data_IF_853346815161
#
_entry.id   IF_853346815161
#
_cell.length_a   1.000
_cell.length_b   1.000
_cell.length_c   1.000
_cell.angle_alpha   90.00
_cell.angle_beta   90.00
_cell.angle_gamma   90.00
#
_symmetry.space_group_name_H-M   'P 1'
#
loop_
_entity.id
_entity.type
_entity.pdbx_description
1 polymer ?
#
# COMPACT_ATOMS: atom_id res chain seq x y z
N UNK A 1 -1.28 -2.58 9.91
CA UNK A 1 -1.54 -1.84 8.85
C UNK A 1 -1.63 -0.08 10.13
N UNK A 2 -0.74 0.89 9.59
CA UNK A 2 -0.75 1.96 10.72
C UNK A 2 -1.19 3.27 9.55
N UNK A 3 -2.25 4.06 9.96
CA UNK A 3 -2.89 4.94 9.29
C UNK A 3 -1.80 6.81 10.23
N UNK A 4 -1.46 7.87 9.17
CA UNK A 4 -0.96 8.92 9.43
C UNK A 4 -1.32 9.71 8.55
N UNK A 5 -0.77 10.71 9.05
CA UNK A 5 -1.06 12.66 8.31
C UNK A 5 0.17 13.27 7.97
N UNK A 6 0.67 13.64 7.03
CA UNK A 6 1.99 14.46 7.36
C UNK A 6 1.30 15.67 5.95
N UNK A 7 2.69 16.55 5.94
CA UNK A 7 2.04 17.97 5.68
C UNK A 7 2.69 17.65 3.70
N UNK A 8 1.58 18.53 3.07
CA UNK A 8 2.02 17.97 1.42
C UNK A 8 3.50 17.84 0.86
N UNK A 9 3.99 18.55 1.39
CA UNK A 9 5.69 18.74 0.89
C UNK A 9 6.33 17.31 1.37
N UNK A 10 5.86 16.34 2.17
CA UNK A 10 6.48 15.49 2.85
C UNK A 10 5.74 14.02 2.00
N UNK A 11 4.91 14.51 1.14
CA UNK A 11 4.33 13.23 0.29
C UNK A 11 5.38 12.89 -1.13
N UNK A 12 5.84 13.63 -2.23
CA UNK A 12 7.26 12.96 -2.50
C UNK A 12 8.39 12.43 -2.50
N UNK A 13 8.59 13.17 -0.97
CA UNK A 13 9.47 12.16 -0.64
C UNK A 13 9.18 10.62 0.18
N UNK A 14 7.79 10.93 0.69
CA UNK A 14 7.45 9.67 1.13
C UNK A 14 6.97 8.30 0.07
N UNK A 15 6.56 9.36 -1.03
CA UNK A 15 6.38 8.17 -2.23
C UNK A 15 7.09 7.53 -2.98
N UNK A 16 8.54 8.38 -2.46
CA UNK A 16 10.25 7.61 -3.17
C UNK A 16 10.46 6.35 -2.32
N UNK A 17 10.20 6.30 -1.09
CA UNK A 17 10.42 5.37 -0.08
C UNK A 17 9.49 4.15 0.07
N UNK A 18 8.11 4.34 0.06
CA UNK A 18 7.06 3.76 0.24
C UNK A 18 6.79 2.87 -1.45
N UNK A 19 6.66 1.51 -1.09
CA UNK A 19 6.58 0.57 -1.75
C UNK A 19 4.76 0.42 -1.86
N UNK A 20 4.52 0.95 -3.19
CA UNK A 20 3.06 0.59 -3.44
C UNK A 20 2.58 -0.36 -4.41
N UNK A 21 1.23 -1.12 -4.32
CA UNK A 21 0.76 -1.73 -4.88
C UNK A 21 0.57 -1.39 -6.29
N UNK A 22 0.65 -1.93 -7.51
CA UNK A 22 -0.35 -1.37 -8.67
C UNK A 22 -1.86 -1.67 -8.65
N UNK A 23 -2.44 -0.92 -8.30
CA UNK A 23 -3.80 -0.68 -8.07
C UNK A 23 -4.34 -0.40 -9.91
N UNK A 24 -4.33 -0.36 -10.48
CA UNK A 24 -4.46 -0.07 -11.84
C UNK A 24 -4.37 -1.52 -12.68
N UNK A 25 -3.56 -2.26 -12.62
CA UNK A 25 -3.70 -4.14 -12.54
C UNK A 25 -4.95 -4.28 -12.50
N UNK A 26 -5.68 -3.72 -11.49
CA UNK A 26 -6.79 -4.15 -11.50
C UNK A 26 -8.48 -3.64 -11.57
N UNK A 27 -7.94 -2.35 -12.54
CA UNK A 27 -8.72 -1.86 -12.60
C UNK A 27 -9.33 -0.08 -11.83
N UNK A 28 -8.60 -0.32 -10.68
CA UNK A 28 -8.72 0.39 -9.45
C UNK A 28 -7.97 1.72 -9.66
N UNK A 29 -8.78 2.91 -9.81
CA UNK A 29 -7.90 4.08 -9.91
C UNK A 29 -7.81 4.12 -8.20
N UNK A 30 -6.19 4.78 -8.83
CA UNK A 30 -5.53 5.19 -7.50
C UNK A 30 -6.02 6.42 -6.73
N UNK A 31 -6.36 6.24 -5.48
CA UNK A 31 -7.02 7.61 -4.78
C UNK A 31 -6.63 8.89 -4.78
N UNK A 32 -6.19 9.78 -5.80
CA UNK A 32 -5.52 10.88 -5.67
C UNK A 32 -3.99 10.65 -5.33
N UNK A 33 -3.92 12.34 -5.91
CA UNK A 33 -2.25 12.58 -5.50
C UNK A 33 -2.42 12.94 -4.01
N UNK A 34 -3.09 13.25 -3.07
CA UNK A 34 -2.61 13.08 -1.43
C UNK A 34 -2.98 12.12 -1.02
N UNK A 35 -3.23 10.51 -1.54
CA UNK A 35 -3.45 9.65 -1.05
C UNK A 35 -2.48 8.69 -0.89
N UNK A 36 -1.60 7.96 -0.09
CA UNK A 36 -0.49 7.11 0.16
C UNK A 36 -1.19 5.79 0.60
N UNK A 37 -0.59 4.85 0.06
CA UNK A 37 -0.76 3.29 0.63
C UNK A 37 -0.03 2.59 0.31
N UNK A 38 0.94 1.80 1.16
CA UNK A 38 1.69 0.83 0.57
C UNK A 38 2.39 0.80 1.88
N UNK A 39 3.62 -0.06 1.50
CA UNK A 39 4.76 -1.50 2.38
C UNK A 39 6.00 -0.30 2.46
N UNK A 40 6.49 -0.46 3.92
CA UNK A 40 7.57 0.24 4.43
C UNK A 40 8.31 -0.99 5.29
N UNK A 41 9.81 -1.18 5.31
CA UNK A 41 10.49 -1.66 5.66
C UNK A 41 10.39 -1.18 7.67
N UNK A 42 10.33 -2.15 8.85
CA UNK A 42 9.82 -1.73 9.85
C UNK A 42 11.35 -1.18 10.91
N UNK A 43 12.36 -1.66 9.86
CA UNK A 43 13.79 -0.30 10.59
C UNK A 43 13.49 1.18 9.72
N UNK A 44 12.90 1.48 8.77
CA UNK A 44 12.98 2.81 8.07
C UNK A 44 11.62 3.36 8.81
N UNK A 45 10.69 2.74 9.71
CA UNK A 45 9.68 3.26 9.96
C UNK A 45 9.42 4.59 10.82
N UNK A 46 10.61 4.79 12.17
CA UNK A 46 10.83 5.36 13.33
C UNK A 46 11.52 6.85 12.42
N UNK A 47 12.31 6.59 11.63
CA UNK A 47 12.95 7.26 11.21
C UNK A 47 12.54 8.33 9.85
N UNK A 48 11.40 7.36 9.07
CA UNK A 48 10.35 8.35 7.93
C UNK A 48 9.45 9.27 8.88
N UNK A 49 8.77 8.69 10.15
CA UNK A 49 7.86 9.45 10.86
C UNK A 49 8.58 10.42 11.47
N UNK A 50 9.52 10.46 11.82
CA UNK A 50 10.87 11.33 12.26
C UNK A 50 10.84 12.89 11.14
N UNK A 51 11.47 12.20 10.19
CA UNK A 51 12.23 13.04 9.15
C UNK A 51 11.02 13.69 8.05
N UNK A 52 10.23 13.08 8.39
CA UNK A 52 8.84 13.52 7.54
C UNK A 52 7.52 14.28 8.24
N UNK A 53 7.67 14.07 9.39
CA UNK A 53 6.98 14.36 9.99
C UNK A 53 5.41 13.97 10.22
N UNK A 54 5.58 12.55 10.77
CA UNK A 54 4.25 11.67 10.11
C UNK A 54 4.03 11.86 11.72
N UNK A 55 2.30 11.84 11.37
CA UNK A 55 1.33 11.84 12.90
C UNK A 55 0.03 10.91 12.60
N UNK A 56 0.51 10.11 13.81
CA UNK A 56 -0.74 9.03 13.76
C UNK A 56 -1.96 9.44 13.82
N UNK A 57 -2.52 9.08 12.83
CA UNK A 57 -3.80 9.81 12.34
C UNK A 57 -4.84 8.65 12.04
N UNK A 58 -6.08 8.04 13.08
CA UNK A 58 -7.17 7.36 12.74
C UNK A 58 -7.30 7.22 10.65
N UNK A 59 -7.94 8.61 10.52
CA UNK A 59 -8.62 9.06 9.11
C UNK A 59 -7.52 9.64 8.15
N UNK A 60 -6.70 9.27 8.47
CA UNK A 60 -4.99 9.84 7.98
C UNK A 60 -5.31 9.08 6.34
N UNK A 61 -4.23 10.12 5.65
CA UNK A 61 -4.77 10.18 4.58
C UNK A 61 -3.16 8.96 3.90
N UNK A 62 -2.36 8.93 4.63
CA UNK A 62 -1.27 7.96 4.53
C UNK A 62 -1.39 6.11 5.40
N UNK A 63 -1.70 5.27 4.69
CA UNK A 63 -1.69 3.50 5.22
C UNK A 63 -0.40 3.10 5.37
N UNK A 64 0.33 3.20 5.81
CA UNK A 64 1.89 2.10 6.34
C UNK A 64 1.29 0.85 6.31
N UNK A 65 1.67 -0.02 5.78
CA UNK A 65 2.28 -1.68 5.91
C UNK A 65 3.47 -2.33 6.13
N UNK A 66 3.36 -2.04 7.50
CA UNK A 66 4.88 -2.38 8.11
C UNK A 66 5.47 -3.51 7.79
N UNK A 67 6.71 -4.16 7.54
CA UNK A 67 7.27 -5.80 7.31
C UNK A 67 8.08 -5.83 7.80
N UNK A 68 8.61 -6.43 8.28
CA UNK A 68 9.67 -7.42 8.76
C UNK A 68 10.98 -8.42 7.80
N UNK A 69 9.62 -8.33 6.91
CA UNK A 69 10.21 -9.43 5.45
C UNK A 69 11.80 -8.92 4.79
N UNK A 70 12.61 -9.18 4.11
CA UNK A 70 13.69 -9.16 3.27
C UNK A 70 12.37 -7.82 2.04
N UNK A 71 12.75 -6.49 2.25
CA UNK A 71 12.39 -5.65 1.15
C UNK A 71 12.56 -5.54 0.29
N UNK A 72 14.03 -6.36 -0.11
CA UNK A 72 13.67 -6.48 -1.88
C UNK A 72 13.14 -7.75 -2.36
N UNK A 73 12.61 -8.34 -1.70
CA UNK A 73 12.04 -9.92 -2.00
C UNK A 73 10.86 -9.56 -2.19
N UNK A 74 9.84 -8.42 -0.91
CA UNK A 74 8.74 -7.77 -0.93
C UNK A 74 8.66 -6.90 -2.24
N UNK A 75 9.68 -6.36 -2.36
CA UNK A 75 9.67 -5.21 -3.43
C UNK A 75 9.08 -6.14 -5.05
N UNK A 76 9.91 -7.20 -5.08
CA UNK A 76 9.81 -8.06 -6.26
C UNK A 76 8.04 -8.52 -5.87
N UNK A 77 7.54 -9.40 -4.81
CA UNK A 77 6.54 -9.82 -4.69
C UNK A 77 5.40 -8.49 -4.93
N UNK A 78 5.76 -7.70 -5.01
CA UNK A 78 4.29 -6.20 -5.13
C UNK A 78 4.83 -5.78 -6.11
N UNK A 79 5.67 -5.99 -7.08
CA UNK A 79 6.20 -4.95 -8.51
C UNK A 79 6.01 -6.58 -9.92
N UNK A 80 5.86 -7.70 -9.56
CA UNK A 80 6.05 -8.51 -10.27
C UNK A 80 4.00 -9.41 -10.63
N UNK A 81 3.44 -8.67 -9.47
CA UNK A 81 2.39 -9.22 -9.55
C UNK A 81 1.17 -8.92 -9.51
N UNK A 82 -0.13 -8.85 -10.35
CA UNK A 82 -1.20 -8.21 -9.19
C UNK A 82 -1.79 -8.73 -8.23
N UNK A 83 -1.24 -10.31 -8.43
CA UNK A 83 -1.85 -10.88 -6.65
C UNK A 83 -1.51 -10.22 -5.28
N UNK A 84 -0.65 -9.35 -4.99
CA UNK A 84 -0.41 -8.28 -3.87
C UNK A 84 -1.37 -7.62 -4.06
N UNK A 85 -1.55 -6.69 -5.45
CA UNK A 85 -2.26 -5.53 -5.48
C UNK A 85 -3.82 -6.32 -5.06
N UNK A 86 -4.13 -7.64 -5.58
CA UNK A 86 -5.59 -8.10 -5.44
C UNK A 86 -5.87 -8.63 -4.15
N UNK A 87 -5.05 -8.69 -3.17
CA UNK A 87 -4.94 -9.28 -1.58
C UNK A 87 -5.06 -7.63 -1.43
N UNK A 88 -4.59 -6.73 -1.28
CA UNK A 88 -4.19 -5.26 -0.60
C UNK A 88 -5.98 -4.93 -0.82
N UNK A 89 -6.12 -4.93 -2.07
CA UNK A 89 -7.41 -4.80 -2.60
C UNK A 89 -8.87 -5.67 -1.37
N UNK A 90 -8.21 -6.68 -1.48
CA UNK A 90 -9.96 -7.66 -1.11
C UNK A 90 -9.30 -7.39 0.61
N UNK A 91 -8.66 -6.93 1.29
CA UNK A 91 -8.49 -6.22 2.51
C UNK A 91 -8.97 -5.03 2.97
N UNK A 92 -9.11 -3.89 1.79
CA UNK A 92 -9.34 -2.77 2.01
C UNK A 92 -10.85 -2.30 2.50
N UNK A 93 -10.95 -1.09 3.63
CA UNK A 93 -12.14 -1.22 4.46
C UNK A 93 -13.09 -0.36 3.22
N UNK A 94 -12.58 -0.05 2.04
CA UNK A 94 -14.10 0.53 1.18
C UNK A 94 -14.30 -0.61 0.78
N UNK A 95 -15.61 -1.31 1.02
CA UNK A 95 -16.34 -2.45 0.22
C UNK A 95 -16.03 -2.49 -1.33
N UNK A 96 -16.11 -1.53 -1.98
CA UNK A 96 -16.14 -1.41 -3.71
C UNK A 96 -14.79 -1.91 -4.29
N UNK A 97 -13.65 -1.18 -3.29
CA UNK A 97 -12.20 -1.84 -3.54
C UNK A 97 -12.38 -3.38 -3.15
N UNK A 98 -12.84 -3.40 -1.85
CA UNK A 98 -13.14 -4.58 -1.26
C UNK A 98 -13.47 -5.76 -2.34
N UNK A 99 -14.78 -5.49 -2.69
CA UNK A 99 -15.10 -6.55 -3.86
C UNK A 99 -14.52 -6.68 -4.78
N UNK A 100 -13.67 -5.30 -5.78
CA UNK A 100 -12.83 -5.71 -6.74
C UNK A 100 -11.96 -6.97 -6.37
N UNK A 101 -10.83 -6.28 -5.58
CA UNK A 101 -9.97 -7.11 -4.76
C UNK A 101 -10.51 -8.62 -4.68
N UNK A 102 -11.77 -9.20 -4.05
CA UNK A 102 -11.76 -10.24 -4.17
C UNK A 102 -11.88 -11.34 -5.30
N UNK A 103 -12.82 -10.62 -6.04
CA UNK A 103 -13.14 -11.03 -7.78
C UNK A 103 -11.74 -11.55 -8.18
N UNK A 104 -10.82 -10.44 -8.45
CA UNK A 104 -9.22 -10.20 -8.80
C UNK A 104 -8.35 -11.55 -8.23
N UNK A 105 -8.89 -11.45 -7.15
CA UNK A 105 -7.96 -12.62 -5.98
C UNK A 105 -8.83 -14.03 -6.40
N UNK A 106 -10.07 -14.24 -6.36
CA UNK A 106 -10.49 -15.45 -6.69
C UNK A 106 -10.00 -15.92 -8.20
N UNK A 107 -10.41 -15.57 -9.07
CA UNK A 107 -9.73 -15.48 -10.67
C UNK A 107 -8.50 -15.80 -10.94
N UNK A 108 -7.46 -15.14 -10.10
CA UNK A 108 -6.40 -15.58 -10.53
C UNK A 108 -5.93 -17.03 -9.55
N UNK A 109 -6.46 -16.97 -8.24
CA UNK A 109 -6.28 -18.70 -7.53
C UNK A 109 -6.68 -20.02 -8.17
N UNK A 110 -8.37 -19.23 -9.59
CA UNK A 110 -8.56 -20.30 -10.20
C UNK A 110 -7.52 -20.74 -11.52
N UNK A 111 -7.28 -19.90 -11.86
CA UNK A 111 -6.36 -20.07 -12.92
C UNK A 111 -5.32 -20.53 -12.74
N UNK A 112 -4.54 -20.97 -11.56
CA UNK A 112 -3.40 -21.78 -11.06
C UNK A 112 -3.91 -22.90 -10.72
N UNK A 113 -4.98 -23.24 -10.86
CA UNK A 113 -5.90 -24.83 -10.54
C UNK A 113 -5.75 -25.87 -11.51
#
# INVERSE_FOLDING_TARGET
MRTFTAHRAALPRLRAIVLRPNMNALGIVDSGEDQIDGYIAAQELDNVIRTLGLRAEPSGDITLRVTEFDFDQVRKLVSASAVVAALDAATALDPRIQGVGQRALTEMLEAYR
#
